data_IF_120793232393
#
_entry.id   IF_120793232393
#
_cell.length_a   1.000
_cell.length_b   1.000
_cell.length_c   1.000
_cell.angle_alpha   90.00
_cell.angle_beta   90.00
_cell.angle_gamma   90.00
#
_symmetry.space_group_name_H-M   'P 1'
#
loop_
_entity.id
_entity.type
_entity.pdbx_description
1 polymer ?
#
# COMPACT_ATOMS: atom_id res chain seq x y z
N UNK A 1 -28.29 -10.73 -29.58
CA UNK A 1 -28.47 -10.03 -28.77
C UNK A 1 -27.69 -10.20 -27.61
N UNK A 2 -28.00 -11.43 -26.87
CA UNK A 2 -27.13 -11.83 -25.07
C UNK A 2 -26.03 -12.12 -25.64
N UNK A 3 -25.79 -12.90 -26.50
CA UNK A 3 -24.20 -13.20 -26.07
C UNK A 3 -23.33 -12.02 -26.82
N UNK A 4 -23.61 -11.25 -27.63
CA UNK A 4 -22.84 -9.79 -28.31
C UNK A 4 -22.16 -8.63 -27.25
N UNK A 5 -23.30 -8.84 -25.80
CA UNK A 5 -23.12 -8.29 -24.68
C UNK A 5 -22.07 -8.56 -24.36
N UNK A 6 -22.14 -10.18 -24.02
CA UNK A 6 -21.57 -10.99 -22.87
C UNK A 6 -19.66 -10.97 -23.53
N UNK A 7 -20.21 -10.95 -24.90
CA UNK A 7 -18.31 -10.88 -25.72
C UNK A 7 -18.08 -9.50 -25.28
N UNK A 8 -18.84 -8.25 -25.22
CA UNK A 8 -18.30 -7.07 -25.47
C UNK A 8 -17.75 -6.60 -23.72
N UNK A 9 -18.71 -7.04 -22.94
CA UNK A 9 -18.75 -7.33 -21.35
C UNK A 9 -16.89 -8.24 -21.63
N UNK A 10 -16.37 -8.85 -21.48
CA UNK A 10 -15.14 -9.67 -21.65
C UNK A 10 -13.94 -9.01 -22.28
N UNK A 11 -14.04 -8.36 -23.13
CA UNK A 11 -13.18 -7.43 -23.56
C UNK A 11 -13.00 -6.41 -22.97
N UNK A 12 -14.00 -5.43 -22.12
CA UNK A 12 -13.75 -4.68 -21.58
C UNK A 12 -13.37 -5.00 -20.19
N UNK A 13 -13.64 -5.78 -19.36
CA UNK A 13 -12.95 -6.54 -18.31
C UNK A 13 -11.42 -6.87 -18.70
N UNK A 14 -11.40 -7.29 -19.60
CA UNK A 14 -9.79 -7.88 -20.05
C UNK A 14 -8.77 -6.50 -20.37
N UNK A 15 -9.09 -5.28 -20.69
CA UNK A 15 -8.67 -3.92 -21.08
C UNK A 15 -8.57 -3.77 -19.66
N UNK A 16 -9.43 -3.70 -18.07
CA UNK A 16 -9.21 -3.20 -17.07
C UNK A 16 -8.41 -3.96 -16.56
N UNK A 17 -8.58 -5.20 -16.57
CA UNK A 17 -7.50 -6.39 -15.71
C UNK A 17 -6.04 -5.35 -16.23
N UNK A 18 -5.56 -5.67 -17.68
CA UNK A 18 -4.07 -4.78 -18.02
C UNK A 18 -3.98 -3.68 -17.66
N UNK A 19 -4.94 -2.72 -17.35
CA UNK A 19 -4.78 -1.89 -16.73
C UNK A 19 -3.87 -1.19 -15.73
N UNK A 20 -4.96 -2.23 -14.88
CA UNK A 20 -4.76 -2.45 -13.15
C UNK A 20 -3.63 -3.28 -12.94
N UNK A 21 -3.03 -4.19 -13.59
CA UNK A 21 -1.65 -5.09 -13.62
C UNK A 21 -0.47 -3.92 -14.10
N UNK A 22 -0.23 -3.44 -14.75
CA UNK A 22 0.37 -2.64 -15.37
C UNK A 22 1.00 -0.73 -14.28
N UNK A 23 0.31 -1.12 -12.70
CA UNK A 23 0.44 0.38 -12.43
C UNK A 23 1.29 -0.33 -11.31
N UNK A 24 2.33 -0.13 -11.65
CA UNK A 24 3.92 -0.16 -10.45
C UNK A 24 4.08 1.26 -10.21
N UNK A 25 3.97 1.67 -8.52
CA UNK A 25 4.75 2.59 -8.01
C UNK A 25 6.30 2.62 -8.76
N UNK A 26 6.41 4.82 -9.07
CA UNK A 26 7.91 4.70 -10.07
C UNK A 26 8.19 4.58 -8.86
N UNK A 27 9.55 4.69 -8.74
CA UNK A 27 11.09 4.14 -7.56
C UNK A 27 10.85 5.75 -6.69
N UNK A 28 10.76 6.40 -8.04
CA UNK A 28 11.16 8.12 -7.77
C UNK A 28 10.30 8.45 -6.54
N UNK A 29 8.54 8.32 -6.87
CA UNK A 29 7.91 8.41 -5.28
C UNK A 29 7.88 8.05 -4.57
N UNK A 30 8.68 6.32 -4.23
CA UNK A 30 9.22 5.49 -3.49
C UNK A 30 10.03 6.59 -2.37
N UNK A 31 11.03 6.60 -3.45
CA UNK A 31 12.28 7.43 -2.56
C UNK A 31 12.22 9.13 -1.83
N UNK A 32 10.96 9.63 -2.42
CA UNK A 32 10.31 10.93 -1.91
C UNK A 32 9.26 10.67 -0.46
N UNK A 33 8.68 9.71 -0.88
CA UNK A 33 7.77 9.23 0.34
C UNK A 33 8.25 8.75 1.99
N UNK A 34 9.89 7.84 1.65
CA UNK A 34 10.65 7.44 2.41
C UNK A 34 11.17 9.24 2.86
N UNK A 35 11.57 9.89 2.18
CA UNK A 35 12.62 11.04 2.75
C UNK A 35 11.45 12.04 3.58
N UNK A 36 10.03 12.18 3.33
CA UNK A 36 9.24 12.77 3.54
C UNK A 36 8.88 11.99 5.27
N UNK A 37 8.78 10.75 5.19
CA UNK A 37 8.89 10.17 6.51
C UNK A 37 10.15 9.97 7.24
N UNK A 38 11.09 9.85 7.22
CA UNK A 38 12.38 10.37 7.31
C UNK A 38 12.63 11.47 7.87
N UNK A 39 12.45 12.93 7.60
CA UNK A 39 12.20 14.01 8.10
C UNK A 39 10.88 14.31 9.07
N UNK A 40 10.01 14.10 8.93
CA UNK A 40 9.14 13.92 9.81
C UNK A 40 9.43 13.50 11.29
N UNK A 41 9.95 12.30 11.14
CA UNK A 41 10.27 11.41 12.30
C UNK A 41 11.75 12.33 12.73
N UNK A 42 12.60 13.01 12.23
CA UNK A 42 13.58 13.80 12.70
C UNK A 42 13.37 14.97 13.62
N UNK A 43 11.89 15.62 12.63
CA UNK A 43 11.27 16.81 13.01
C UNK A 43 10.61 16.56 14.65
N UNK A 44 9.91 15.78 15.02
CA UNK A 44 9.30 14.79 15.79
C UNK A 44 10.56 14.38 17.13
N UNK A 45 10.99 14.07 16.55
CA UNK A 45 12.62 13.78 17.83
C UNK A 45 12.81 15.01 18.07
N UNK A 46 13.53 15.88 17.33
CA UNK A 46 13.91 17.67 17.17
C UNK A 46 13.02 18.51 18.42
N UNK A 47 11.76 18.60 17.94
CA UNK A 47 10.68 18.71 19.16
C UNK A 47 10.53 18.34 20.24
N UNK A 48 10.60 16.97 20.26
CA UNK A 48 10.89 16.42 21.30
C UNK A 48 12.04 16.69 22.42
N UNK A 49 13.01 16.94 21.91
CA UNK A 49 14.39 17.38 23.25
C UNK A 49 14.15 18.64 23.36
N UNK A 50 13.35 19.69 22.24
CA UNK A 50 13.00 21.13 22.52
C UNK A 50 12.39 21.20 23.79
N UNK A 51 11.32 20.00 23.54
CA UNK A 51 10.34 19.99 25.05
C UNK A 51 10.91 19.83 26.21
N UNK A 52 11.87 18.77 26.27
CA UNK A 52 12.59 18.34 27.07
C UNK A 52 14.11 19.18 27.62
N UNK A 53 14.28 20.29 27.02
CA UNK A 53 15.08 21.26 27.59
C UNK A 53 14.36 22.27 28.50
N UNK A 54 13.05 22.50 28.21
CA UNK A 54 12.29 23.79 28.98
C UNK A 54 11.37 22.70 29.58
N UNK A 55 11.31 21.85 30.32
CA UNK A 55 10.15 20.72 31.13
C UNK A 55 10.33 21.70 32.91
N UNK A 56 9.30 22.17 32.56
CA UNK A 56 8.93 22.69 33.93
C UNK A 56 7.50 22.27 34.69
N UNK A 57 6.75 21.52 33.80
CA UNK A 57 5.20 20.91 33.88
C UNK A 57 4.98 19.71 33.36
N UNK A 58 4.70 18.64 33.94
CA UNK A 58 4.53 17.41 33.23
C UNK A 58 3.54 17.01 33.15
N UNK A 59 2.14 17.37 33.19
CA UNK A 59 1.04 16.72 33.06
C UNK A 59 0.02 17.36 31.18
N UNK A 60 0.57 18.26 30.95
CA UNK A 60 0.07 18.57 29.88
C UNK A 60 0.93 18.52 28.81
N UNK A 61 2.04 18.19 28.94
CA UNK A 61 3.00 18.23 27.52
C UNK A 61 3.31 16.70 27.53
N UNK A 62 2.74 15.43 28.05
CA UNK A 62 2.58 14.24 27.58
C UNK A 62 1.49 13.68 26.88
N UNK A 63 0.79 14.86 26.45
CA UNK A 63 -0.82 14.91 25.46
C UNK A 63 0.28 15.73 24.29
N UNK A 64 0.76 16.43 24.51
CA UNK A 64 1.44 17.30 22.95
C UNK A 64 2.69 16.09 22.81
N UNK A 65 3.30 15.75 23.04
CA UNK A 65 4.50 14.63 22.50
C UNK A 65 3.38 13.39 21.86
N UNK A 66 2.24 12.94 22.39
CA UNK A 66 1.39 11.56 22.16
C UNK A 66 0.76 12.04 20.59
N UNK A 67 0.25 14.02 20.40
CA UNK A 67 -0.12 14.11 19.26
C UNK A 67 0.92 14.48 17.81
N UNK A 68 1.77 15.13 18.76
CA UNK A 68 3.06 14.80 17.58
C UNK A 68 3.62 13.32 17.04
N UNK A 69 3.78 12.58 17.95
CA UNK A 69 3.88 11.48 17.62
C UNK A 69 3.31 10.24 17.03
N UNK A 70 1.89 10.79 17.13
CA UNK A 70 0.37 10.04 16.77
C UNK A 70 0.52 10.50 14.88
N UNK A 71 0.77 11.54 13.99
CA UNK A 71 1.01 11.67 13.06
C UNK A 71 1.72 11.06 12.06
N UNK A 72 3.10 11.30 12.51
CA UNK A 72 4.40 10.44 11.59
C UNK A 72 4.01 8.79 11.76
N UNK A 73 3.42 8.73 12.75
CA UNK A 73 3.09 6.62 13.01
C UNK A 73 2.36 6.29 11.65
N UNK A 74 1.34 6.79 11.74
CA UNK A 74 0.38 7.07 10.49
C UNK A 74 1.08 6.71 8.87
N UNK A 75 1.46 7.65 8.80
CA UNK A 75 2.36 7.78 7.38
C UNK A 75 3.53 6.92 7.77
N UNK A 76 3.98 6.26 8.33
CA UNK A 76 5.07 4.98 8.16
C UNK A 76 4.58 4.18 8.36
N UNK A 77 3.08 3.18 8.63
CA UNK A 77 2.55 2.22 8.46
C UNK A 77 1.55 2.30 7.03
N UNK A 78 1.38 3.50 6.77
CA UNK A 78 0.43 3.39 5.39
C UNK A 78 2.01 3.42 4.27
N UNK A 79 3.16 4.07 4.45
CA UNK A 79 3.96 3.65 3.36
C UNK A 79 4.74 2.18 3.43
N UNK A 80 4.43 2.05 4.90
CA UNK A 80 4.83 0.37 5.14
C UNK A 80 4.38 -0.86 4.20
N UNK A 81 3.07 -0.28 4.76
CA UNK A 81 2.04 -1.22 3.63
C UNK A 81 2.25 -0.79 2.07
N UNK A 82 2.19 0.21 1.85
CA UNK A 82 3.02 0.66 0.43
C UNK A 82 3.68 -0.69 -0.19
N UNK A 83 5.22 -0.08 0.53
CA UNK A 83 6.46 -1.23 -0.02
C UNK A 83 6.57 -2.44 -0.03
N UNK A 84 5.52 -3.02 1.30
CA UNK A 84 5.34 -4.57 1.33
C UNK A 84 4.43 -5.01 -0.16
N UNK A 85 3.69 -4.63 -0.05
CA UNK A 85 2.72 -4.62 -1.66
C UNK A 85 3.45 -4.80 -2.60
N UNK A 86 4.53 -3.01 -2.78
CA UNK A 86 5.27 -3.17 -3.98
C UNK A 86 6.00 -4.14 -3.86
N UNK A 87 6.70 -4.61 -2.58
CA UNK A 87 7.86 -5.64 -2.47
C UNK A 87 7.22 -7.36 -2.93
N UNK A 88 5.64 -7.34 -2.84
CA UNK A 88 4.89 -8.51 -2.91
C UNK A 88 4.71 -8.67 -4.23
N UNK A 89 4.79 -7.28 -5.29
CA UNK A 89 4.55 -7.07 -6.57
C UNK A 89 5.60 -7.87 -7.21
N UNK A 90 6.92 -7.20 -6.78
CA UNK A 90 8.50 -7.80 -7.01
C UNK A 90 8.90 -9.42 -6.97
N UNK A 91 7.93 -10.12 -6.62
CA UNK A 91 7.59 -11.31 -6.18
C UNK A 91 6.70 -12.15 -7.47
N UNK A 92 7.37 -12.32 -8.86
CA UNK A 92 6.79 -12.35 -9.57
C UNK A 92 5.90 -13.89 -10.18
N UNK A 93 6.56 -14.95 -9.19
CA UNK A 93 6.25 -16.24 -8.96
C UNK A 93 4.81 -16.63 -8.35
N UNK A 94 4.28 -15.90 -7.47
CA UNK A 94 3.05 -16.22 -6.56
C UNK A 94 2.20 -15.81 -7.59
N UNK A 95 1.86 -14.30 -7.85
CA UNK A 95 0.75 -14.19 -8.66
C UNK A 95 0.53 -15.41 -9.83
N UNK A 96 1.48 -15.76 -10.71
CA UNK A 96 0.86 -16.69 -11.65
C UNK A 96 0.51 -18.22 -10.91
N UNK A 97 1.18 -18.68 -9.66
CA UNK A 97 0.69 -19.53 -9.16
C UNK A 97 -0.89 -19.51 -8.60
N UNK A 98 -1.42 -18.67 -8.04
CA UNK A 98 -2.32 -18.35 -7.85
C UNK A 98 -3.76 -17.85 -9.05
N UNK A 99 -3.45 -17.53 -10.06
CA UNK A 99 -4.20 -17.25 -11.40
C UNK A 99 -4.25 -18.95 -11.74
N UNK A 100 -3.23 -19.66 -12.22
CA UNK A 100 -2.78 -21.13 -12.42
C UNK A 100 -3.92 -22.00 -11.85
N UNK A 101 -4.05 -21.60 -10.51
CA UNK A 101 -4.71 -22.40 -9.85
C UNK A 101 -6.72 -22.18 -10.28
N UNK A 102 -6.89 -20.76 -10.46
CA UNK A 102 -8.11 -20.76 -10.78
C UNK A 102 -8.29 -20.57 -11.85
N UNK A 103 -7.68 -21.02 -13.06
CA UNK A 103 -7.88 -21.66 -14.19
C UNK A 103 -8.32 -22.89 -14.02
N UNK A 104 -7.75 -23.67 -13.50
CA UNK A 104 -7.75 -25.22 -13.15
C UNK A 104 -9.15 -25.39 -12.33
N UNK A 105 -9.84 -24.64 -11.51
CA UNK A 105 -10.68 -24.70 -11.16
C UNK A 105 -12.32 -24.93 -11.51
N UNK A 106 -12.16 -23.89 -12.53
CA UNK A 106 -12.69 -23.49 -13.52
C UNK A 106 -12.93 -24.36 -14.69
N UNK A 107 -11.94 -25.14 -15.32
CA UNK A 107 -11.66 -26.42 -16.22
C UNK A 107 -12.42 -27.66 -15.33
N UNK A 108 -12.40 -27.94 -14.32
CA UNK A 108 -12.92 -28.83 -13.71
C UNK A 108 -14.50 -28.84 -13.57
N UNK A 109 -15.20 -27.95 -13.48
CA UNK A 109 -16.52 -27.27 -13.13
C UNK A 109 -17.32 -27.69 -14.22
N UNK A 110 -16.32 -27.39 -15.60
CA UNK A 110 -16.57 -27.15 -17.00
C UNK A 110 -16.95 -29.13 -17.81
N UNK A 111 -16.08 -29.30 -17.00
CA UNK A 111 -15.99 -31.26 -17.32
C UNK A 111 -16.98 -32.41 -16.32
N UNK A 112 -17.68 -31.34 -15.67
CA UNK A 112 -18.34 -32.13 -14.56
C UNK A 112 -19.58 -32.12 -14.70
N UNK A 113 -20.11 -31.64 -15.84
CA UNK A 113 -21.79 -31.01 -16.24
C UNK A 113 -21.52 -31.24 -17.88
#
# INVERSE_FOLDING_TARGET
>A
MQRIISISLDYLNGIVQNLVSSYSTPIWATLVAGFFVVLTLALSMYLIFDHLSVYKHPEEQKFLIGVILMVPCYAVESVSFCFFFDFLKSCPGLYEVRLAESQNLSRNTKLKN
#
